data_IF_490901816829
#
_entry.id   IF_490901816829
#
_cell.length_a   1.000
_cell.length_b   1.000
_cell.length_c   1.000
_cell.angle_alpha   90.00
_cell.angle_beta   90.00
_cell.angle_gamma   90.00
#
_symmetry.space_group_name_H-M   'P 1'
#
loop_
_entity.id
_entity.type
_entity.pdbx_description
1 polymer ?
#
# COMPACT_ATOMS: atom_id res chain seq x y z
N UNK A 1 -30.73 23.31 -18.72
CA UNK A 1 -31.25 22.55 -17.52
C UNK A 1 -29.90 22.16 -16.93
N UNK A 2 -29.25 22.06 -15.82
CA UNK A 2 -28.60 21.12 -15.61
C UNK A 2 -29.20 19.84 -14.52
N UNK A 3 -28.67 18.88 -15.63
CA UNK A 3 -28.88 17.46 -14.64
C UNK A 3 -27.95 16.39 -14.40
N UNK A 4 -27.28 16.08 -13.42
CA UNK A 4 -26.12 15.33 -13.67
C UNK A 4 -25.15 15.78 -12.60
N UNK A 5 -25.31 16.16 -11.43
CA UNK A 5 -24.04 16.52 -11.11
C UNK A 5 -24.10 15.70 -9.67
N UNK A 6 -24.57 14.49 -9.46
CA UNK A 6 -24.45 13.60 -8.44
C UNK A 6 -23.14 13.07 -8.03
N UNK A 7 -22.13 14.15 -7.72
CA UNK A 7 -21.36 13.52 -6.88
C UNK A 7 -21.08 12.22 -6.33
N UNK A 8 -21.07 11.45 -7.13
CA UNK A 8 -20.81 9.90 -6.29
C UNK A 8 -18.87 10.02 -6.38
N UNK A 9 -18.08 10.47 -5.54
CA UNK A 9 -17.10 10.45 -5.18
C UNK A 9 -17.17 9.01 -4.73
N UNK A 10 -16.14 8.02 -5.45
CA UNK A 10 -16.19 6.42 -5.20
C UNK A 10 -15.26 6.23 -4.60
N UNK A 11 -15.91 5.61 -3.00
CA UNK A 11 -15.17 5.63 -1.84
C UNK A 11 -13.49 5.15 -2.55
N UNK A 12 -12.72 5.63 -1.87
CA UNK A 12 -11.28 5.33 -2.03
C UNK A 12 -11.16 3.83 -1.87
N UNK A 13 -10.53 3.08 -2.66
CA UNK A 13 -10.29 1.49 -2.27
C UNK A 13 -10.00 1.31 -1.32
N UNK A 14 -9.23 1.48 -0.46
CA UNK A 14 -8.80 1.80 1.29
C UNK A 14 -9.78 1.80 1.58
N UNK A 15 -11.08 2.24 1.94
CA UNK A 15 -12.41 2.80 2.60
C UNK A 15 -13.20 1.68 3.19
N UNK A 16 -13.27 0.59 1.90
CA UNK A 16 -14.03 -0.12 2.49
C UNK A 16 -13.12 -1.61 3.14
N UNK A 17 -11.62 -1.55 2.85
CA UNK A 17 -10.68 -2.27 3.86
C UNK A 17 -10.74 -1.94 5.21
N UNK A 18 -10.72 -0.48 5.06
CA UNK A 18 -10.34 0.00 6.60
C UNK A 18 -11.54 0.04 7.10
N UNK A 19 -12.74 -0.03 6.83
CA UNK A 19 -14.42 0.04 7.26
C UNK A 19 -14.30 -1.20 7.55
N UNK A 20 -13.85 -2.38 7.13
CA UNK A 20 -13.71 -4.27 7.36
C UNK A 20 -12.61 -4.24 8.57
N UNK A 21 -11.39 -3.87 8.61
CA UNK A 21 -10.89 -3.68 9.66
C UNK A 21 -11.32 -2.87 10.72
N UNK A 22 -12.19 -2.02 10.93
CA UNK A 22 -13.02 -1.50 12.11
C UNK A 22 -14.10 -2.50 12.57
N UNK A 23 -14.67 -2.56 11.54
CA UNK A 23 -15.85 -3.93 12.29
C UNK A 23 -15.28 -4.75 13.12
N UNK A 24 -13.88 -5.62 12.37
CA UNK A 24 -14.06 -6.65 13.09
C UNK A 24 -12.81 -6.12 14.27
N UNK A 25 -12.52 -5.49 14.72
CA UNK A 25 -11.78 -4.75 16.09
C UNK A 25 -13.05 -4.76 16.78
N UNK A 26 -14.20 -3.90 16.15
CA UNK A 26 -15.15 -3.62 17.09
C UNK A 26 -16.04 -4.63 17.59
N UNK A 27 -15.91 -6.06 16.81
CA UNK A 27 -16.51 -7.17 17.09
C UNK A 27 -16.00 -8.00 18.38
N UNK A 28 -14.26 -7.58 17.98
CA UNK A 28 -13.40 -8.13 19.08
C UNK A 28 -13.64 -7.31 20.20
N UNK A 29 -13.08 -6.05 20.44
CA UNK A 29 -13.49 -5.82 21.68
C UNK A 29 -14.88 -5.62 22.51
N UNK A 30 -15.88 -6.37 21.70
CA UNK A 30 -17.01 -6.52 22.00
C UNK A 30 -17.26 -8.25 22.64
N UNK A 31 -16.46 -8.89 22.09
CA UNK A 31 -16.22 -10.06 22.53
C UNK A 31 -15.42 -10.48 24.45
N UNK A 32 -13.91 -9.45 23.91
CA UNK A 32 -13.35 -9.50 25.01
C UNK A 32 -14.01 -8.40 26.78
N UNK A 33 -15.22 -7.30 26.22
CA UNK A 33 -15.99 -6.80 26.86
C UNK A 33 -16.66 -7.88 27.48
N UNK A 34 -17.62 -8.91 26.70
CA UNK A 34 -18.58 -9.73 27.35
C UNK A 34 -17.71 -10.88 28.06
N UNK A 35 -16.42 -11.07 27.57
CA UNK A 35 -16.05 -11.93 28.62
C UNK A 35 -15.24 -11.53 30.05
N UNK A 36 -14.83 -10.24 29.92
CA UNK A 36 -14.45 -9.14 31.30
C UNK A 36 -15.87 -9.78 31.79
N UNK A 37 -17.49 -9.53 31.29
CA UNK A 37 -18.73 -9.26 32.23
C UNK A 37 -18.44 -10.75 33.03
N UNK A 38 -18.48 -11.80 32.04
CA UNK A 38 -18.36 -13.15 32.72
C UNK A 38 -17.14 -13.07 33.68
N UNK A 39 -16.40 -12.99 33.37
CA UNK A 39 -15.26 -12.96 34.43
C UNK A 39 -15.44 -12.56 36.10
N UNK A 40 -15.83 -11.30 35.67
CA UNK A 40 -16.60 -10.73 36.68
C UNK A 40 -17.83 -10.89 37.36
N UNK A 41 -19.20 -11.31 37.07
CA UNK A 41 -19.76 -12.69 37.88
C UNK A 41 -19.16 -13.54 38.30
N UNK A 42 -18.41 -14.54 37.82
CA UNK A 42 -17.46 -15.79 38.72
C UNK A 42 -16.91 -14.89 39.49
N UNK A 43 -16.21 -14.19 39.65
CA UNK A 43 -15.35 -13.28 40.84
C UNK A 43 -16.40 -13.18 41.71
N UNK A 44 -17.77 -12.74 41.30
CA UNK A 44 -19.00 -12.25 41.99
C UNK A 44 -19.33 -13.28 42.96
N UNK A 45 -19.76 -14.03 42.35
CA UNK A 45 -20.22 -15.85 42.79
C UNK A 45 -19.22 -16.33 43.82
N UNK A 46 -17.72 -16.08 43.40
CA UNK A 46 -16.40 -16.92 44.29
C UNK A 46 -16.62 -16.44 45.50
N UNK A 47 -16.67 -14.52 45.24
CA UNK A 47 -16.61 -13.57 46.74
C UNK A 47 -18.10 -14.20 47.30
N UNK A 48 -19.09 -14.46 46.53
CA UNK A 48 -20.45 -14.87 47.62
C UNK A 48 -20.13 -16.16 48.36
N UNK A 49 -19.45 -17.30 47.50
CA UNK A 49 -19.30 -18.46 48.20
C UNK A 49 -18.09 -18.31 49.20
N UNK A 50 -16.97 -17.33 49.15
CA UNK A 50 -16.31 -17.03 50.28
C UNK A 50 -17.16 -16.49 51.39
N UNK A 51 -18.10 -15.11 50.99
CA UNK A 51 -18.57 -15.01 52.48
C UNK A 51 -19.56 -15.80 53.03
N UNK A 52 -20.48 -16.87 52.54
CA UNK A 52 -20.59 -17.98 52.71
C UNK A 52 -20.55 -18.83 53.74
N UNK A 53 -19.34 -19.20 53.40
CA UNK A 53 -17.91 -19.91 54.39
C UNK A 53 -17.20 -19.20 55.31
N UNK A 54 -16.98 -17.96 55.02
CA UNK A 54 -16.95 -17.06 56.00
C UNK A 54 -17.66 -16.90 57.39
N UNK A 55 -18.83 -16.74 57.08
CA UNK A 55 -20.25 -16.28 57.89
C UNK A 55 -20.57 -17.31 58.52
N UNK A 56 -19.91 -18.80 57.93
CA UNK A 56 -20.35 -19.79 58.71
C UNK A 56 -19.51 -19.93 60.00
N UNK A 57 -18.13 -19.89 59.39
CA UNK A 57 -16.91 -19.85 60.67
C UNK A 57 -17.35 -18.69 61.31
N UNK A 58 -17.61 -17.68 61.20
CA UNK A 58 -18.15 -16.46 62.20
C UNK A 58 -19.15 -17.05 62.73
N UNK A 59 -20.32 -17.39 62.67
CA UNK A 59 -21.06 -18.04 63.28
C UNK A 59 -21.23 -19.47 64.43
N UNK A 60 -20.25 -20.04 64.13
CA UNK A 60 -19.52 -21.31 64.74
C UNK A 60 -18.81 -20.82 65.87
N UNK A 61 -19.12 -19.82 66.16
CA UNK A 61 -18.12 -19.19 67.64
C UNK A 61 -19.28 -19.34 68.76
N UNK A 62 -20.34 -19.57 68.87
CA UNK A 62 -21.06 -20.30 69.71
C UNK A 62 -21.19 -21.62 69.97
N UNK A 63 -20.57 -21.78 71.15
CA UNK A 63 -20.85 -23.08 71.99
C UNK A 63 -22.60 -23.18 72.34
N UNK A 64 -23.30 -23.82 72.35
CA UNK A 64 -24.55 -24.66 73.22
C UNK A 64 -24.28 -24.21 74.39
N UNK A 65 -24.78 -22.85 75.07
CA UNK A 65 -25.38 -22.99 76.50
C UNK A 65 -26.62 -22.94 76.55
N UNK A 66 -27.18 -24.55 77.14
CA UNK A 66 -27.90 -24.87 77.61
C UNK A 66 -28.00 -24.97 79.20
N UNK A 67 -28.61 -24.11 79.61
CA UNK A 67 -29.29 -23.76 80.65
C UNK A 67 -28.30 -23.50 81.91
N UNK A 68 -28.39 -22.93 83.15
CA UNK A 68 -27.85 -22.18 84.04
C UNK A 68 -27.47 -23.01 85.38
N UNK A 69 -26.10 -23.39 84.94
CA UNK A 69 -25.89 -23.54 86.56
C UNK A 69 -24.34 -23.07 86.75
N UNK A 70 -24.04 -22.52 87.57
CA UNK A 70 -23.01 -21.67 87.52
C UNK A 70 -21.64 -22.93 88.30
N UNK A 71 -20.91 -23.68 87.22
CA UNK A 71 -19.52 -24.28 87.57
C UNK A 71 -18.54 -23.62 87.60
N UNK A 72 -17.77 -23.61 88.37
CA UNK A 72 -16.33 -22.64 89.07
C UNK A 72 -16.18 -22.80 87.55
N UNK A 73 -15.50 -21.89 86.59
CA UNK A 73 -14.73 -21.56 85.92
C UNK A 73 -13.60 -22.42 85.83
N UNK A 74 -13.14 -23.29 85.66
CA UNK A 74 -11.61 -24.52 85.66
C UNK A 74 -10.75 -23.65 85.03
N UNK A 75 -9.89 -22.74 85.49
CA UNK A 75 -8.61 -21.83 84.83
C UNK A 75 -8.49 -23.15 84.01
N UNK A 76 -7.90 -23.23 82.57
CA UNK A 76 -8.00 -24.19 81.37
C UNK A 76 -6.61 -25.22 82.43
N UNK A 77 -6.56 -26.46 82.49
CA UNK A 77 -5.54 -26.81 82.99
C UNK A 77 -3.93 -26.20 82.71
N UNK A 78 -3.06 -26.37 83.27
CA UNK A 78 -1.92 -26.02 82.63
C UNK A 78 -1.50 -26.88 81.34
N UNK A 79 -0.96 -26.16 80.07
CA UNK A 79 -0.65 -27.38 79.11
C UNK A 79 0.52 -28.20 79.78
N UNK A 80 0.15 -29.73 79.52
CA UNK A 80 1.07 -30.82 79.81
C UNK A 80 1.98 -30.47 79.10
N UNK A 81 3.58 -31.13 79.29
CA UNK A 81 4.68 -30.48 78.97
C UNK A 81 4.55 -31.46 77.03
N UNK A 82 3.51 -32.51 76.96
CA UNK A 82 3.49 -33.39 75.79
C UNK A 82 2.19 -32.23 74.83
N UNK A 83 1.75 -31.62 75.56
CA UNK A 83 0.45 -31.09 74.42
C UNK A 83 1.47 -29.62 74.19
N UNK A 84 2.87 -29.08 74.79
CA UNK A 84 3.18 -28.06 74.30
C UNK A 84 4.55 -28.82 73.22
N UNK A 85 5.24 -29.91 73.54
CA UNK A 85 5.66 -30.62 72.64
C UNK A 85 4.95 -30.68 71.41
N UNK A 86 3.62 -31.20 71.26
CA UNK A 86 3.15 -31.57 70.23
C UNK A 86 2.61 -30.03 69.49
N UNK A 87 2.30 -28.94 70.09
CA UNK A 87 1.85 -27.77 69.47
C UNK A 87 3.34 -27.32 68.63
N UNK A 88 4.45 -27.50 69.42
CA UNK A 88 6.18 -27.12 69.11
C UNK A 88 6.25 -27.57 67.51
N UNK A 89 5.68 -28.70 67.81
CA UNK A 89 6.25 -30.17 66.64
C UNK A 89 4.76 -29.45 65.15
N UNK A 90 3.54 -29.18 65.96
CA UNK A 90 2.95 -28.63 64.38
C UNK A 90 3.27 -27.70 63.88
N UNK A 91 3.65 -26.40 64.71
CA UNK A 91 4.45 -25.32 64.15
C UNK A 91 5.18 -25.20 63.84
N UNK A 92 6.36 -25.66 63.91
CA UNK A 92 7.38 -26.21 62.95
C UNK A 92 6.88 -26.79 61.72
N UNK A 93 5.99 -27.72 61.18
CA UNK A 93 5.62 -28.60 60.01
C UNK A 93 4.63 -27.15 59.34
N UNK A 94 4.08 -26.33 59.89
CA UNK A 94 3.33 -25.70 59.66
C UNK A 94 4.57 -24.41 58.93
N UNK A 95 5.42 -23.96 59.93
CA UNK A 95 6.53 -22.87 59.09
C UNK A 95 7.00 -23.40 58.21
N UNK A 96 7.60 -25.21 58.23
CA UNK A 96 8.17 -25.23 56.89
C UNK A 96 7.13 -26.03 55.64
N UNK A 97 6.03 -25.93 55.72
CA UNK A 97 4.97 -26.07 54.50
C UNK A 97 5.11 -24.55 53.86
N UNK A 98 5.25 -23.49 54.64
CA UNK A 98 5.22 -22.12 54.08
C UNK A 98 6.52 -21.35 53.59
N UNK A 99 7.61 -22.34 54.26
CA UNK A 99 8.75 -21.79 53.95
C UNK A 99 8.62 -22.24 51.93
N UNK A 100 8.06 -23.79 52.37
CA UNK A 100 8.57 -23.99 50.80
C UNK A 100 7.14 -23.42 49.64
N UNK A 101 6.10 -22.84 50.21
CA UNK A 101 5.06 -21.95 49.52
C UNK A 101 5.98 -20.94 49.02
N UNK A 102 6.59 -20.25 50.25
CA UNK A 102 7.10 -19.19 49.76
C UNK A 102 8.72 -18.84 48.75
N UNK A 103 9.07 -20.20 49.16
CA UNK A 103 10.51 -20.24 47.86
C UNK A 103 9.32 -20.67 46.32
N UNK A 104 8.11 -21.57 46.14
CA UNK A 104 7.74 -21.64 45.34
C UNK A 104 7.09 -20.59 44.53
N UNK A 105 6.41 -19.42 45.32
CA UNK A 105 5.91 -18.21 44.86
C UNK A 105 7.14 -17.59 44.20
N UNK A 106 8.23 -17.23 44.71
CA UNK A 106 9.73 -16.54 44.93
C UNK A 106 10.07 -16.92 43.37
N UNK A 107 10.00 -18.58 42.96
CA UNK A 107 10.42 -18.84 41.45
C UNK A 107 9.45 -18.48 40.92
N UNK A 108 8.08 -19.08 40.91
CA UNK A 108 7.25 -18.68 40.17
C UNK A 108 6.97 -16.61 39.18
N UNK A 109 7.65 -15.77 40.59
CA UNK A 109 7.44 -14.64 40.50
C UNK A 109 8.95 -13.93 39.74
N UNK A 110 9.91 -14.72 39.70
CA UNK A 110 11.28 -14.80 39.20
C UNK A 110 10.84 -15.46 37.32
N UNK A 111 10.10 -16.34 37.30
CA UNK A 111 9.73 -17.21 35.87
C UNK A 111 8.93 -15.84 35.39
N UNK A 112 7.71 -15.17 35.68
CA UNK A 112 7.10 -14.30 35.38
C UNK A 112 7.86 -12.90 35.41
N UNK A 113 9.00 -12.51 35.71
CA UNK A 113 9.68 -11.30 35.68
C UNK A 113 10.79 -11.85 34.41
N UNK A 114 11.17 -12.76 34.32
CA UNK A 114 11.71 -13.15 33.17
C UNK A 114 11.17 -13.24 32.03
N UNK A 115 10.18 -13.64 31.72
CA UNK A 115 9.00 -13.86 30.63
C UNK A 115 8.72 -12.13 30.38
N UNK A 116 8.05 -11.55 30.60
CA UNK A 116 7.92 -10.38 31.15
C UNK A 116 8.73 -9.19 30.40
N UNK A 117 10.15 -9.54 30.76
CA UNK A 117 10.88 -8.94 30.03
C UNK A 117 11.56 -9.37 28.84
N UNK A 118 11.49 -10.68 28.38
CA UNK A 118 11.84 -11.47 27.18
C UNK A 118 10.73 -10.59 26.21
N UNK A 119 9.38 -10.93 26.66
CA UNK A 119 7.96 -10.44 25.60
C UNK A 119 8.39 -9.44 25.28
N UNK A 120 8.70 -7.95 26.57
CA UNK A 120 9.08 -6.68 26.23
C UNK A 120 9.67 -6.47 24.92
N UNK A 121 11.22 -7.18 25.56
CA UNK A 121 12.18 -6.97 24.29
C UNK A 121 11.62 -7.45 22.83
N UNK A 122 11.11 -8.37 22.75
CA UNK A 122 10.74 -8.94 21.31
C UNK A 122 9.88 -7.98 20.77
N UNK A 123 8.72 -7.18 21.49
CA UNK A 123 7.64 -5.98 21.14
C UNK A 123 8.76 -4.91 20.57
N UNK A 124 9.78 -4.36 21.89
CA UNK A 124 10.03 -3.15 20.98
C UNK A 124 11.00 -4.06 19.35
N UNK A 125 11.81 -5.24 19.95
CA UNK A 125 12.47 -5.14 18.23
C UNK A 125 11.71 -5.19 17.07
N UNK A 126 10.43 -6.12 17.49
CA UNK A 126 9.02 -5.97 16.62
C UNK A 126 9.29 -4.95 16.12
N UNK A 127 8.57 -3.88 16.66
CA UNK A 127 7.85 -2.76 16.46
C UNK A 127 9.15 -1.32 15.86
N UNK A 128 10.36 -1.71 16.44
CA UNK A 128 11.39 -1.18 15.71
C UNK A 128 11.61 -1.57 14.32
N UNK A 129 11.66 -2.77 14.22
CA UNK A 129 11.70 -3.80 12.77
C UNK A 129 11.08 -3.15 12.04
N UNK A 130 9.62 -3.44 12.40
CA UNK A 130 8.55 -3.02 11.10
C UNK A 130 8.47 -1.23 11.11
N UNK A 131 8.68 -0.37 12.35
CA UNK A 131 9.03 1.24 11.66
C UNK A 131 10.26 1.07 10.76
N UNK A 132 11.31 0.20 10.59
CA UNK A 132 12.38 0.08 9.34
C UNK A 132 12.05 -0.12 7.96
N UNK A 133 10.76 -0.98 8.03
CA UNK A 133 10.21 -1.94 7.22
C UNK A 133 9.17 -0.55 6.78
N UNK A 134 8.70 -0.28 7.09
CA UNK A 134 7.27 0.97 6.82
C UNK A 134 8.31 2.27 6.51
N UNK A 135 9.32 2.93 6.48
CA UNK A 135 10.43 3.49 5.90
C UNK A 135 10.93 3.31 4.93
N UNK A 136 11.51 2.23 5.17
CA UNK A 136 12.05 1.46 3.72
C UNK A 136 11.12 1.12 2.19
N UNK A 137 9.83 1.02 2.67
CA UNK A 137 8.88 0.61 2.06
C UNK A 137 8.65 2.12 0.89
N UNK A 138 8.14 3.25 2.10
CA UNK A 138 8.39 4.33 1.78
C UNK A 138 9.31 5.40 0.99
N UNK A 139 10.67 5.01 0.88
CA UNK A 139 12.24 5.39 0.11
C UNK A 139 11.59 4.53 -1.23
N UNK A 140 11.29 3.22 -1.05
CA UNK A 140 11.58 2.48 -2.33
C UNK A 140 10.24 3.13 -3.23
N UNK A 141 9.39 3.25 -2.84
CA UNK A 141 7.52 4.29 -3.02
C UNK A 141 7.95 5.45 -3.81
N UNK A 142 8.74 5.99 -3.46
CA UNK A 142 9.50 7.55 -3.45
C UNK A 142 10.31 7.61 -4.98
N UNK A 143 11.05 6.34 -4.71
CA UNK A 143 12.11 5.98 -5.70
C UNK A 143 11.58 5.65 -6.99
N UNK A 144 10.67 4.85 -7.23
CA UNK A 144 9.70 4.73 -7.80
C UNK A 144 9.01 5.62 -8.96
N UNK A 145 8.61 6.47 -7.71
CA UNK A 145 7.81 8.05 -8.48
C UNK A 145 8.98 8.69 -8.92
N UNK A 146 9.69 9.03 -8.20
CA UNK A 146 10.66 9.56 -9.17
C UNK A 146 11.04 9.18 -10.43
N UNK A 147 11.30 7.89 -10.18
CA UNK A 147 11.92 7.06 -11.46
C UNK A 147 11.04 7.14 -12.72
N UNK A 148 9.71 7.28 -12.32
CA UNK A 148 8.62 7.66 -13.65
C UNK A 148 8.46 8.88 -13.80
N UNK A 149 8.49 9.71 -13.13
CA UNK A 149 8.66 11.17 -13.43
C UNK A 149 9.91 11.74 -14.44
N UNK A 150 11.22 10.81 -14.10
CA UNK A 150 12.32 11.26 -15.10
C UNK A 150 12.18 10.36 -16.58
N UNK A 151 11.44 9.29 -16.65
CA UNK A 151 11.05 8.46 -17.89
C UNK A 151 10.18 9.58 -18.53
N UNK A 152 9.30 10.23 -18.08
CA UNK A 152 8.19 10.68 -18.84
C UNK A 152 8.82 11.98 -19.07
N UNK A 153 10.34 12.76 -18.90
CA UNK A 153 10.25 13.79 -18.71
C UNK A 153 11.16 13.46 -20.05
N UNK A 154 12.52 12.31 -19.94
CA UNK A 154 13.34 11.83 -20.86
C UNK A 154 12.18 11.54 -22.02
N UNK A 155 11.05 10.88 -22.21
CA UNK A 155 9.91 10.34 -23.59
C UNK A 155 9.53 12.01 -23.85
N UNK A 156 9.35 12.99 -23.50
CA UNK A 156 9.44 14.16 -23.48
C UNK A 156 10.08 15.28 -24.34
N UNK A 157 11.32 15.05 -23.57
CA UNK A 157 12.30 15.76 -24.09
C UNK A 157 12.99 15.07 -25.98
N UNK A 158 12.55 13.71 -25.48
CA UNK A 158 13.07 12.42 -26.97
C UNK A 158 12.37 13.23 -28.05
N UNK A 159 10.79 13.15 -27.69
CA UNK A 159 10.11 13.01 -28.90
C UNK A 159 10.21 15.03 -28.96
N UNK A 160 10.03 16.14 -28.12
CA UNK A 160 10.54 16.98 -28.34
C UNK A 160 11.67 17.40 -29.75
N UNK A 161 12.88 16.72 -29.62
CA UNK A 161 13.97 16.63 -30.26
C UNK A 161 13.52 15.90 -31.58
N UNK A 162 12.56 15.17 -31.83
CA UNK A 162 12.19 14.24 -32.71
C UNK A 162 11.36 15.30 -33.30
N UNK A 163 10.54 16.28 -33.01
CA UNK A 163 9.71 17.33 -33.67
C UNK A 163 10.60 17.92 -34.36
N UNK A 164 11.50 18.63 -33.45
CA UNK A 164 12.44 19.34 -34.26
C UNK A 164 13.36 19.00 -35.26
N UNK A 165 14.04 17.74 -35.34
CA UNK A 165 14.39 17.52 -36.16
C UNK A 165 13.93 17.13 -37.25
N UNK A 166 12.25 16.59 -37.38
CA UNK A 166 11.33 16.91 -38.12
C UNK A 166 11.22 17.61 -38.88
N UNK A 167 10.88 18.76 -38.35
CA UNK A 167 10.90 20.61 -39.28
C UNK A 167 11.96 20.24 -39.49
N UNK A 168 13.18 20.49 -39.38
CA UNK A 168 14.44 20.90 -40.22
C UNK A 168 14.36 19.96 -41.15
N UNK A 169 14.23 18.66 -40.99
CA UNK A 169 14.10 18.09 -42.40
C UNK A 169 12.87 18.16 -43.38
N UNK A 170 11.56 19.26 -43.13
CA UNK A 170 10.49 19.37 -44.02
C UNK A 170 11.17 20.55 -44.33
N UNK A 171 11.70 21.18 -43.93
CA UNK A 171 12.58 22.72 -44.31
C UNK A 171 13.43 22.51 -44.71
N UNK A 172 13.98 21.27 -44.68
CA UNK A 172 15.37 21.10 -45.93
C UNK A 172 14.69 20.56 -46.88
N UNK A 173 13.97 19.76 -47.42
CA UNK A 173 13.45 19.29 -48.14
C UNK A 173 12.37 20.25 -48.87
N UNK A 174 11.80 21.46 -48.90
CA UNK A 174 11.42 22.25 -49.16
C UNK A 174 12.34 23.31 -50.11
N UNK A 175 12.93 23.79 -49.02
CA UNK A 175 14.23 24.76 -49.42
C UNK A 175 14.74 23.87 -50.69
N UNK A 176 15.16 22.40 -50.74
CA UNK A 176 15.78 21.38 -52.03
C UNK A 176 14.72 21.36 -52.93
N UNK A 177 13.47 21.61 -52.88
CA UNK A 177 12.42 21.23 -53.99
C UNK A 177 12.56 22.54 -54.25
N UNK A 178 12.41 24.18 -53.98
CA UNK A 178 12.23 25.59 -54.45
C UNK A 178 13.92 25.32 -54.79
N UNK A 179 14.57 25.44 -54.56
CA UNK A 179 16.21 25.02 -55.05
C UNK A 179 16.02 24.10 -56.93
N UNK A 180 15.76 23.16 -56.81
CA UNK A 180 15.44 22.42 -58.08
C UNK A 180 13.70 23.28 -58.91
N UNK A 181 13.55 23.67 -58.40
CA UNK A 181 12.56 24.58 -59.49
C UNK A 181 13.03 25.63 -59.69
N UNK A 182 14.17 26.46 -59.25
CA UNK A 182 14.80 27.88 -59.48
C UNK A 182 15.39 27.31 -60.54
N UNK A 183 16.40 26.32 -60.80
CA UNK A 183 17.30 25.75 -61.52
C UNK A 183 16.56 25.48 -63.13
N UNK A 184 15.41 24.90 -63.04
CA UNK A 184 14.78 24.99 -64.53
C UNK A 184 13.94 25.88 -64.80
N UNK A 185 13.54 27.30 -64.04
CA UNK A 185 13.12 28.42 -64.41
C UNK A 185 13.84 29.60 -65.52
N UNK A 186 14.94 29.33 -65.36
CA UNK A 186 15.76 30.00 -66.62
C UNK A 186 15.61 29.95 -67.88
N UNK A 187 15.73 28.31 -68.14
CA UNK A 187 15.23 27.55 -69.09
C UNK A 187 13.67 27.48 -69.89
N UNK A 188 12.96 27.50 -68.83
CA UNK A 188 11.35 27.48 -69.06
C UNK A 188 11.13 29.20 -69.66
N UNK A 189 11.86 30.19 -68.45
CA UNK A 189 11.94 31.68 -69.31
C UNK A 189 12.93 31.67 -70.57
N UNK A 190 13.46 31.04 -70.97
CA UNK A 190 14.36 31.47 -72.17
C UNK A 190 13.36 30.72 -73.15
N UNK A 191 12.88 29.53 -72.99
CA UNK A 191 11.67 29.14 -74.17
C UNK A 191 10.37 29.70 -74.44
N UNK A 192 9.87 30.46 -73.01
CA UNK A 192 8.94 31.38 -73.31
C UNK A 192 9.23 32.52 -74.41
N UNK A 193 10.44 32.75 -73.60
CA UNK A 193 10.73 34.74 -74.66
C UNK A 193 11.17 34.27 -76.20
N UNK A 194 11.28 32.81 -76.31
CA UNK A 194 11.95 32.29 -77.77
C UNK A 194 10.43 32.02 -78.40
N UNK A 195 9.29 31.50 -77.97
CA UNK A 195 8.13 31.52 -78.63
C UNK A 195 7.76 32.48 -79.03
N UNK A 196 7.77 33.83 -77.98
CA UNK A 196 6.99 34.56 -78.22
C UNK A 196 8.08 35.73 -79.32
N UNK A 197 9.24 35.52 -79.48
CA UNK A 197 9.65 36.07 -80.65
C UNK A 197 9.51 35.40 -81.80
N UNK A 198 9.30 34.13 -81.56
CA UNK A 198 9.20 33.29 -83.10
C UNK A 198 7.50 34.53 -83.64
N UNK A 199 6.45 33.61 -82.99
CA UNK A 199 5.14 34.35 -83.03
C UNK A 199 5.61 36.17 -83.25
N UNK A 200 6.15 36.63 -83.03
CA UNK A 200 6.44 38.07 -83.58
C UNK A 200 6.99 37.85 -84.68
N UNK A 201 7.84 37.14 -85.32
CA UNK A 201 8.27 36.60 -86.67
C UNK A 201 8.09 36.40 -87.41
N UNK A 202 6.70 35.33 -87.54
CA UNK A 202 6.06 34.93 -88.05
C UNK A 202 4.49 35.48 -88.48
N UNK A 203 4.08 36.84 -87.62
CA UNK A 203 3.13 37.57 -87.26
C UNK A 203 3.70 38.86 -88.53
N UNK A 204 5.61 38.88 -88.98
CA UNK A 204 5.80 40.18 -89.45
C UNK A 204 6.02 39.44 -91.09
N UNK A 205 6.11 38.09 -91.09
CA UNK A 205 6.42 37.17 -92.42
C UNK A 205 5.05 36.67 -92.93
N UNK A 206 3.74 37.40 -92.59
CA UNK A 206 2.23 37.18 -92.93
C UNK A 206 2.00 35.39 -93.10
N UNK A 207 2.81 34.88 -91.94
CA UNK A 207 2.71 33.50 -91.69
C UNK A 207 1.40 33.58 -90.32
N UNK A 208 0.46 32.50 -90.69
CA UNK A 208 -0.35 32.01 -89.64
C UNK A 208 0.25 31.87 -88.00
N UNK A 209 -0.32 32.36 -86.99
CA UNK A 209 0.31 31.88 -85.74
C UNK A 209 0.19 30.59 -85.67
N UNK A 210 1.22 30.01 -85.03
CA UNK A 210 1.65 28.38 -84.71
C UNK A 210 0.53 28.13 -83.62
N UNK A 211 -0.45 27.32 -84.01
CA UNK A 211 -1.65 26.78 -82.86
C UNK A 211 -0.38 26.41 -81.83
N UNK A 212 -0.56 26.81 -80.63
CA UNK A 212 0.09 26.75 -78.96
C UNK A 212 -0.65 24.91 -78.80
N UNK A 213 -0.13 24.21 -79.39
CA UNK A 213 -0.41 22.75 -78.66
C UNK A 213 0.04 22.82 -77.08
N UNK A 214 -1.02 23.14 -76.81
CA UNK A 214 -0.99 22.50 -74.79
C UNK A 214 -0.47 21.20 -74.53
N UNK A 215 -0.55 20.07 -75.40
CA UNK A 215 0.13 18.82 -74.99
C UNK A 215 1.51 19.13 -74.72
N UNK A 216 2.82 19.58 -75.22
CA UNK A 216 4.04 19.38 -74.91
C UNK A 216 4.79 19.97 -73.78
N UNK A 217 3.87 20.59 -72.91
CA UNK A 217 4.04 21.20 -70.92
C UNK A 217 3.33 20.08 -69.80
N UNK A 218 2.30 19.06 -70.58
CA UNK A 218 2.08 18.27 -69.49
C UNK A 218 3.00 17.16 -69.01
N UNK A 219 3.56 16.77 -70.35
CA UNK A 219 4.46 15.52 -70.07
C UNK A 219 5.16 15.23 -69.03
N UNK A 220 5.96 16.25 -68.78
CA UNK A 220 7.13 16.43 -68.41
C UNK A 220 7.16 16.05 -66.36
N UNK A 221 5.54 16.19 -65.97
CA UNK A 221 5.33 15.81 -64.33
C UNK A 221 5.25 14.44 -64.11
N UNK A 222 4.72 13.74 -64.32
CA UNK A 222 4.37 12.37 -64.00
C UNK A 222 5.43 11.52 -64.07
N UNK A 223 7.00 11.32 -64.18
CA UNK A 223 7.55 10.62 -63.70
C UNK A 223 8.18 10.80 -62.63
N UNK A 224 8.24 11.38 -61.62
CA UNK A 224 8.88 11.54 -60.36
C UNK A 224 7.85 11.25 -58.82
N UNK A 225 6.33 9.93 -59.27
CA UNK A 225 5.75 9.85 -58.12
C UNK A 225 6.29 8.40 -58.07
N UNK A 226 7.74 8.14 -57.39
CA UNK A 226 8.29 6.76 -57.07
C UNK A 226 7.21 6.51 -56.12
N UNK A 227 6.49 5.30 -55.92
CA UNK A 227 5.65 4.63 -55.31
C UNK A 227 6.45 3.28 -54.98
N UNK A 228 6.80 3.10 -53.87
CA UNK A 228 7.65 2.19 -53.28
C UNK A 228 6.42 0.90 -53.34
N UNK A 229 6.28 -0.11 -54.01
CA UNK A 229 5.70 -1.28 -54.43
C UNK A 229 6.43 -2.15 -53.31
N UNK A 230 6.70 -2.04 -52.35
CA UNK A 230 7.08 -3.83 -50.88
C UNK A 230 5.40 -4.37 -50.63
N UNK A 231 5.46 -5.26 -51.46
CA UNK A 231 5.16 -6.67 -51.37
C UNK A 231 6.06 -8.04 -51.25
N UNK A 232 5.88 -8.68 -50.48
CA UNK A 232 6.41 -10.05 -49.92
C UNK A 232 7.07 -9.45 -48.64
N UNK A 233 7.00 -10.73 -47.78
CA UNK A 233 6.60 -11.84 -47.63
C UNK A 233 6.29 -12.43 -45.84
N UNK A 234 4.97 -12.99 -45.81
CA UNK A 234 4.79 -13.56 -44.12
C UNK A 234 5.38 -15.17 -44.26
N UNK A 235 6.03 -14.70 -43.33
CA UNK A 235 6.96 -16.17 -42.75
C UNK A 235 6.89 -16.14 -41.20
N UNK A 236 5.43 -17.00 -40.47
CA UNK A 236 6.20 -17.72 -39.26
C UNK A 236 7.01 -17.15 -38.54
N UNK A 237 6.05 -17.12 -36.90
CA UNK A 237 7.05 -17.89 -35.74
C UNK A 237 6.35 -16.86 -34.40
N UNK A 238 5.03 -18.04 -34.27
CA UNK A 238 4.60 -17.81 -32.77
C UNK A 238 5.97 -18.83 -32.18
N UNK A 239 6.06 -18.59 -30.50
CA UNK A 239 6.29 -19.47 -29.92
C UNK A 239 5.24 -18.74 -28.95
N UNK A 240 4.71 -19.85 -28.02
CA UNK A 240 4.45 -19.90 -26.33
C UNK A 240 5.34 -20.38 -25.41
N UNK A 241 5.60 -19.77 -24.40
CA UNK A 241 5.18 -19.75 -23.19
C UNK A 241 5.38 -18.16 -22.35
#
# INVERSE_FOLDING_TARGET
MYSGMNGSIMPSAGHYSDMQTLMQNMESLSGWLEQNRQEWSQVQEGLARVERLQGRLAQQGQLPLLNGDTQPIEEPPAPTVSQLQTALANANQRIASLERSYQDQVRLQQAYEDTLSDTTDRVRQYCFEQQNHIVALHQSYQQALAQSRSETMEAQLTHQGWQASLQRLSEGVRAALKAREEEGMPYKRRIAALKEEIRVLRAKAGWEPLQDSEDEDSEEVEVNRGRPTNAGENVLGAPAE
#
